data_IF_228603069204
#
_entry.id   IF_228603069204
#
_cell.length_a   1.000
_cell.length_b   1.000
_cell.length_c   1.000
_cell.angle_alpha   90.00
_cell.angle_beta   90.00
_cell.angle_gamma   90.00
#
_symmetry.space_group_name_H-M   'P 1'
#
loop_
_entity.id
_entity.type
_entity.pdbx_description
1 polymer ?
#
# COMPACT_ATOMS: atom_id res chain seq x y z
N UNK A 1 -34.33 -39.94 35.20
CA UNK A 1 -32.85 -40.46 35.60
C UNK A 1 -31.60 -40.07 34.58
N UNK A 2 -30.86 -39.32 35.51
CA UNK A 2 -29.95 -38.35 34.86
C UNK A 2 -28.88 -39.70 34.05
N UNK A 3 -28.43 -38.87 32.99
CA UNK A 3 -26.95 -39.50 32.59
C UNK A 3 -26.12 -38.91 33.14
N UNK A 4 -25.43 -40.26 33.63
CA UNK A 4 -23.76 -39.68 33.92
C UNK A 4 -23.02 -39.20 32.79
N UNK A 5 -22.38 -38.29 33.22
CA UNK A 5 -21.46 -37.76 31.61
C UNK A 5 -19.73 -37.43 32.68
N UNK A 6 -19.16 -38.40 33.06
CA UNK A 6 -17.94 -38.92 33.59
C UNK A 6 -16.68 -37.55 32.99
N UNK A 7 -16.52 -36.60 34.40
CA UNK A 7 -15.89 -35.22 34.09
C UNK A 7 -14.18 -36.25 33.73
N UNK A 8 -14.05 -36.14 32.11
CA UNK A 8 -12.41 -35.96 31.75
C UNK A 8 -11.88 -35.28 32.12
N UNK A 9 -10.78 -35.49 33.17
CA UNK A 9 -9.56 -34.20 33.36
C UNK A 9 -8.60 -34.14 32.49
N UNK A 10 -8.95 -32.28 31.86
CA UNK A 10 -8.37 -31.69 30.88
C UNK A 10 -7.19 -31.43 32.10
N UNK A 11 -5.89 -32.10 32.14
CA UNK A 11 -4.46 -31.47 31.84
C UNK A 11 -4.26 -29.88 32.15
N UNK A 12 -3.96 -29.32 32.62
CA UNK A 12 -3.48 -28.08 32.97
C UNK A 12 -1.88 -27.80 32.09
N UNK A 13 -1.85 -26.92 31.13
CA UNK A 13 -0.52 -26.66 30.50
C UNK A 13 0.45 -26.64 31.65
N UNK A 14 1.69 -27.06 31.91
CA UNK A 14 2.65 -26.82 32.54
C UNK A 14 3.27 -25.59 32.88
N UNK A 15 3.63 -25.12 33.88
CA UNK A 15 3.85 -23.57 34.59
C UNK A 15 5.80 -23.77 33.85
N UNK A 16 6.09 -24.51 32.74
CA UNK A 16 7.76 -23.86 32.75
C UNK A 16 8.29 -23.97 31.19
N UNK A 17 8.12 -23.14 30.96
CA UNK A 17 8.95 -22.60 29.66
C UNK A 17 9.01 -20.79 29.93
N UNK A 18 9.60 -20.28 30.89
CA UNK A 18 10.41 -19.27 30.56
C UNK A 18 11.69 -19.72 29.84
N UNK A 19 11.62 -18.65 28.80
CA UNK A 19 12.91 -18.59 27.49
C UNK A 19 14.02 -18.43 28.10
N UNK A 20 15.24 -19.07 28.27
CA UNK A 20 16.52 -18.92 28.88
C UNK A 20 17.39 -17.77 27.47
N UNK A 21 18.27 -16.76 27.99
CA UNK A 21 18.18 -15.85 27.72
C UNK A 21 18.92 -16.24 26.24
N UNK A 22 19.83 -17.15 26.16
CA UNK A 22 20.46 -17.86 24.76
C UNK A 22 19.59 -17.75 24.17
N UNK A 23 18.34 -18.56 23.90
CA UNK A 23 17.20 -18.18 22.80
C UNK A 23 16.28 -17.40 22.01
N UNK A 24 16.70 -15.89 23.48
CA UNK A 24 16.11 -14.25 23.06
C UNK A 24 17.12 -13.85 21.89
N UNK A 25 18.29 -14.49 22.01
CA UNK A 25 19.26 -14.07 21.22
C UNK A 25 19.35 -14.58 20.10
N UNK A 26 18.97 -15.77 19.70
CA UNK A 26 19.21 -16.52 18.27
C UNK A 26 18.08 -15.74 17.65
N UNK A 27 16.41 -15.77 18.29
CA UNK A 27 15.52 -15.10 17.69
C UNK A 27 15.32 -13.68 17.31
N UNK A 28 16.24 -12.81 17.81
CA UNK A 28 16.17 -11.49 17.64
C UNK A 28 16.89 -11.30 16.12
N UNK A 29 17.92 -11.86 15.80
CA UNK A 29 18.63 -12.07 14.23
C UNK A 29 17.56 -12.42 13.40
N UNK A 30 16.48 -13.26 13.93
CA UNK A 30 15.94 -14.43 12.81
C UNK A 30 14.07 -13.32 12.41
N UNK A 31 14.28 -12.08 13.29
CA UNK A 31 12.99 -11.35 13.16
C UNK A 31 13.21 -9.79 12.98
N UNK A 32 13.88 -9.32 12.86
CA UNK A 32 14.49 -7.88 12.67
C UNK A 32 13.48 -7.48 11.43
N UNK A 33 12.53 -6.76 11.89
CA UNK A 33 11.89 -5.78 10.39
C UNK A 33 12.87 -4.64 10.43
N UNK A 34 13.09 -4.71 8.42
CA UNK A 34 12.87 -2.99 8.48
C UNK A 34 11.48 -2.68 7.83
N UNK A 35 11.26 -1.55 8.35
CA UNK A 35 9.83 -0.82 8.07
C UNK A 35 9.88 -0.23 6.52
N UNK A 36 9.19 -0.37 5.81
CA UNK A 36 9.18 0.48 4.48
C UNK A 36 8.26 1.57 4.75
N UNK A 37 8.44 2.64 4.11
CA UNK A 37 7.44 4.07 3.96
C UNK A 37 7.53 4.68 2.05
N UNK A 38 7.05 3.95 1.38
CA UNK A 38 7.23 4.00 0.24
C UNK A 38 5.79 5.22 -0.51
N UNK A 39 5.81 6.26 -1.28
CA UNK A 39 4.79 6.65 -2.12
C UNK A 39 5.40 6.00 -3.50
N UNK A 40 4.32 5.05 -4.26
CA UNK A 40 4.46 4.72 -5.46
C UNK A 40 3.35 5.99 -6.30
N UNK A 41 4.17 6.27 -7.27
CA UNK A 41 3.43 7.74 -8.31
C UNK A 41 3.31 7.29 -9.74
N UNK A 42 2.85 7.63 -10.73
CA UNK A 42 2.64 7.75 -11.77
C UNK A 42 1.95 7.91 -12.39
N UNK A 43 1.33 7.04 -13.92
CA UNK A 43 -0.01 7.67 -14.60
C UNK A 43 -0.61 6.45 -14.46
N UNK A 44 -2.23 6.98 -14.54
CA UNK A 44 -3.08 6.26 -14.57
C UNK A 44 -3.33 4.97 -15.17
N UNK A 45 -3.54 3.85 -14.58
CA UNK A 45 -3.44 2.21 -15.00
C UNK A 45 -1.66 1.62 -14.84
N UNK A 46 -0.55 2.31 -14.34
CA UNK A 46 0.23 1.94 -14.71
C UNK A 46 0.73 1.16 -13.89
N UNK A 47 -0.23 0.07 -12.76
CA UNK A 47 -0.08 -0.58 -12.03
C UNK A 47 0.14 -0.54 -10.58
N UNK A 48 0.44 0.06 -9.98
CA UNK A 48 0.66 0.76 -8.71
C UNK A 48 0.64 0.01 -8.00
N UNK A 49 -1.10 -0.19 -7.31
CA UNK A 49 -1.95 -0.92 -6.34
C UNK A 49 -1.74 -1.93 -6.70
N UNK A 50 -1.33 -2.76 -7.70
CA UNK A 50 -0.76 -4.37 -8.22
C UNK A 50 0.44 -4.20 -7.14
N UNK A 51 1.63 -3.43 -7.75
CA UNK A 51 2.64 -3.27 -7.45
C UNK A 51 3.17 -3.38 -5.62
N UNK A 52 1.74 -2.65 -4.99
CA UNK A 52 1.71 -3.11 -3.61
C UNK A 52 1.63 -4.00 -3.61
N UNK A 53 0.60 -4.91 -3.73
CA UNK A 53 0.34 -6.20 -3.65
C UNK A 53 1.30 -7.12 -3.87
N UNK A 54 2.02 -7.07 -4.66
CA UNK A 54 3.22 -7.91 -4.92
C UNK A 54 4.11 -7.77 -4.03
N UNK A 55 4.75 -6.47 -3.71
CA UNK A 55 5.69 -6.53 -2.47
C UNK A 55 5.34 -7.08 -1.15
N UNK A 56 3.87 -6.61 -1.02
CA UNK A 56 3.20 -6.97 0.71
C UNK A 56 3.39 -8.31 0.58
N UNK A 57 2.97 -9.32 -0.17
CA UNK A 57 2.93 -10.53 -0.30
C UNK A 57 4.32 -11.36 -0.34
N UNK A 58 4.93 -10.48 -1.21
CA UNK A 58 6.47 -11.21 -0.93
C UNK A 58 7.45 -10.79 0.11
N UNK A 59 6.66 -9.91 0.86
CA UNK A 59 7.20 -9.64 2.15
C UNK A 59 6.48 -10.70 3.53
N UNK A 60 5.53 -10.50 3.01
CA UNK A 60 4.25 -11.74 4.15
C UNK A 60 4.86 -13.27 3.76
N UNK A 61 5.06 -13.64 2.67
CA UNK A 61 5.29 -14.83 2.21
C UNK A 61 6.60 -15.81 3.17
N UNK A 62 7.49 -14.79 3.10
CA UNK A 62 8.86 -14.76 3.70
C UNK A 62 8.55 -14.55 5.63
N UNK A 63 7.62 -14.41 6.30
CA UNK A 63 7.72 -14.37 7.51
C UNK A 63 6.60 -16.05 8.34
N UNK A 64 5.26 -15.60 7.11
CA UNK A 64 4.47 -17.12 7.60
C UNK A 64 4.95 -18.26 6.92
N UNK A 65 5.33 -19.22 8.11
CA UNK A 65 5.64 -20.39 7.79
C UNK A 65 4.46 -21.54 7.70
N UNK A 66 3.39 -20.72 7.67
CA UNK A 66 2.28 -21.95 7.64
C UNK A 66 1.47 -21.83 6.46
N UNK A 67 1.49 -22.49 5.44
CA UNK A 67 0.33 -22.80 4.19
C UNK A 67 -0.84 -23.56 5.20
N UNK A 68 -1.80 -23.36 5.23
CA UNK A 68 -2.85 -24.17 5.63
C UNK A 68 -3.41 -25.04 4.23
N UNK A 69 -3.64 -26.09 4.66
CA UNK A 69 -4.02 -27.89 3.23
C UNK A 69 -5.07 -26.73 2.39
N UNK A 70 -5.59 -25.85 2.29
CA UNK A 70 -6.50 -24.89 1.42
C UNK A 70 -6.07 -23.38 0.87
N UNK A 71 -4.67 -23.40 1.19
CA UNK A 71 -3.93 -22.42 -0.20
C UNK A 71 -4.37 -20.82 0.21
N UNK A 72 -5.83 -20.98 1.00
CA UNK A 72 -6.12 -18.97 1.29
C UNK A 72 -5.43 -18.88 2.60
N UNK A 73 -4.82 -17.69 2.53
CA UNK A 73 -3.85 -17.24 3.73
C UNK A 73 -4.70 -16.20 4.01
N UNK A 74 -4.86 -16.35 4.94
CA UNK A 74 -6.08 -15.41 5.76
C UNK A 74 -5.24 -13.81 5.88
N UNK A 75 -5.03 -13.02 5.15
CA UNK A 75 -4.16 -11.68 4.84
C UNK A 75 -4.91 -10.78 5.81
N UNK A 76 -6.49 -10.67 6.11
CA UNK A 76 -7.62 -10.09 6.25
C UNK A 76 -6.81 -8.78 7.67
N UNK A 77 -5.63 -9.62 8.48
CA UNK A 77 -5.45 -9.25 10.44
C UNK A 77 -4.41 -8.40 9.92
N UNK A 78 -3.44 -8.49 9.12
CA UNK A 78 -2.12 -7.55 8.92
C UNK A 78 -2.01 -6.68 8.28
N UNK A 79 -2.99 -7.02 7.41
CA UNK A 79 -2.94 -5.44 6.23
C UNK A 79 -4.03 -4.64 6.48
N UNK A 80 -4.31 -3.56 6.58
CA UNK A 80 -5.78 -2.40 6.59
C UNK A 80 -4.99 -1.65 4.86
N UNK A 81 -5.72 -1.55 4.24
CA UNK A 81 -6.06 -0.75 3.20
C UNK A 81 -7.17 0.12 3.61
N UNK A 82 -7.22 0.97 3.05
CA UNK A 82 -7.39 3.13 2.98
C UNK A 82 -7.40 3.06 1.87
N UNK A 83 -8.99 4.42 1.22
CA UNK A 83 -8.39 5.12 0.03
C UNK A 83 -8.93 6.92 0.71
N UNK A 84 -7.82 7.55 0.28
CA UNK A 84 -8.11 8.84 0.61
C UNK A 84 -9.21 9.37 -0.18
N UNK A 85 -9.72 10.43 0.40
CA UNK A 85 -11.13 11.57 -0.75
C UNK A 85 -11.05 12.28 -0.04
N UNK A 86 -11.72 13.76 -1.06
CA UNK A 86 -11.66 15.08 -0.34
C UNK A 86 -12.24 14.97 0.97
N UNK A 87 -13.20 14.69 1.68
CA UNK A 87 -14.37 14.20 2.84
C UNK A 87 -13.45 13.49 3.99
N UNK A 88 -12.52 12.76 3.48
CA UNK A 88 -11.74 12.11 4.74
C UNK A 88 -11.05 12.68 5.53
N UNK A 89 -11.29 12.42 6.38
CA UNK A 89 -10.60 13.50 7.96
C UNK A 89 -9.56 13.09 8.89
N UNK A 90 -9.14 13.57 9.78
CA UNK A 90 -8.21 12.65 11.05
C UNK A 90 -9.45 11.62 11.21
N UNK A 91 -10.38 12.40 11.72
CA UNK A 91 -11.66 11.89 12.70
C UNK A 91 -11.72 10.19 12.18
N UNK A 92 -11.78 10.05 10.61
CA UNK A 92 -11.76 9.44 9.63
C UNK A 92 -10.70 7.93 9.78
N UNK A 93 -9.78 8.44 9.74
CA UNK A 93 -8.27 8.04 9.65
C UNK A 93 -7.89 7.59 11.21
N UNK A 94 -7.68 8.43 12.09
CA UNK A 94 -6.74 8.56 13.75
C UNK A 94 -7.83 7.92 14.41
N UNK A 95 -9.20 8.27 14.64
CA UNK A 95 -10.35 8.27 14.81
C UNK A 95 -10.95 9.56 16.03
N UNK A 96 -12.39 9.50 16.72
CA UNK A 96 -13.08 10.38 17.20
C UNK A 96 -14.01 9.57 18.45
N UNK A 97 -13.80 10.86 19.32
CA UNK A 97 -14.96 10.63 20.38
C UNK A 97 -16.69 10.74 19.85
N UNK A 98 -17.00 9.71 20.07
CA UNK A 98 -18.23 9.48 20.16
C UNK A 98 -19.28 9.38 21.10
N UNK A 99 -20.05 10.06 21.06
CA UNK A 99 -20.95 9.87 22.65
C UNK A 99 -21.98 8.65 22.01
N UNK A 100 -21.99 7.53 23.38
CA UNK A 100 -22.73 6.60 23.59
C UNK A 100 -23.97 6.83 24.70
N UNK A 101 -24.85 6.32 24.48
CA UNK A 101 -25.87 5.95 24.97
C UNK A 101 -25.98 5.48 26.63
N UNK A 102 -25.83 5.58 27.75
CA UNK A 102 -25.51 4.31 29.11
C UNK A 102 -27.12 4.40 28.94
N UNK A 103 -27.38 2.52 29.02
CA UNK A 103 -28.83 2.34 29.57
C UNK A 103 -28.82 2.93 30.83
N UNK A 104 -29.98 3.40 31.02
CA UNK A 104 -30.94 4.10 32.58
C UNK A 104 -30.22 5.72 32.41
N UNK A 105 -30.10 6.55 31.62
CA UNK A 105 -29.73 8.13 31.74
C UNK A 105 -27.80 8.37 31.42
N UNK A 106 -27.41 9.27 30.78
CA UNK A 106 -26.50 9.39 30.78
C UNK A 106 -25.92 9.34 29.23
N UNK A 107 -24.57 10.00 29.19
CA UNK A 107 -23.70 10.00 28.02
C UNK A 107 -22.39 9.42 28.16
N UNK A 108 -22.02 8.15 27.95
CA UNK A 108 -20.65 7.76 28.00
C UNK A 108 -19.89 8.68 26.78
N UNK A 109 -18.63 8.94 26.80
CA UNK A 109 -17.69 9.75 25.69
C UNK A 109 -16.72 8.36 25.22
N UNK A 110 -17.07 7.80 24.13
CA UNK A 110 -15.98 6.46 23.59
C UNK A 110 -15.58 6.67 22.56
N UNK A 111 -13.82 6.43 22.63
CA UNK A 111 -12.83 6.40 21.39
C UNK A 111 -13.17 5.72 20.07
N UNK A 112 -13.87 6.48 19.55
CA UNK A 112 -13.55 4.82 18.06
C UNK A 112 -12.68 5.32 17.30
N UNK A 113 -11.90 4.20 17.44
CA UNK A 113 -10.59 4.20 16.66
C UNK A 113 -10.34 4.22 15.33
N UNK A 114 -9.71 4.70 14.30
CA UNK A 114 -9.73 5.09 13.15
C UNK A 114 -8.84 3.55 11.86
N UNK A 115 -8.61 3.42 11.11
CA UNK A 115 -7.46 2.18 10.81
C UNK A 115 -6.30 2.55 10.74
N UNK A 116 -5.64 3.76 11.26
CA UNK A 116 -4.35 3.90 11.67
C UNK A 116 -3.89 3.62 13.10
N UNK A 117 -5.11 3.94 14.19
CA UNK A 117 -5.22 3.40 15.10
C UNK A 117 -5.20 2.19 15.12
N UNK A 118 -5.96 1.49 15.07
CA UNK A 118 -6.34 -0.14 14.87
C UNK A 118 -5.13 -0.90 14.53
N UNK A 119 -4.00 -0.43 13.05
CA UNK A 119 -3.18 -1.11 12.96
C UNK A 119 -2.20 -0.81 13.88
N UNK A 120 -2.11 0.59 14.44
CA UNK A 120 -1.16 0.52 15.10
C UNK A 120 -1.20 -0.23 16.29
N UNK A 121 -2.11 -0.38 16.88
CA UNK A 121 -2.51 -1.46 17.93
C UNK A 121 -1.92 -2.56 17.69
N UNK A 122 -2.49 -3.46 16.23
CA UNK A 122 -2.24 -4.88 16.40
C UNK A 122 -0.77 -5.29 15.93
N UNK A 123 -0.12 -4.15 15.53
CA UNK A 123 1.56 -3.64 15.17
C UNK A 123 2.00 -4.18 17.02
N UNK A 124 1.93 -3.14 17.88
CA UNK A 124 1.54 -3.36 19.33
C UNK A 124 1.79 -4.39 19.65
N UNK A 125 0.92 -4.90 19.56
CA UNK A 125 0.58 -6.63 20.35
C UNK A 125 0.94 -7.54 19.95
N UNK A 126 1.52 -7.52 18.59
CA UNK A 126 1.80 -8.79 17.81
C UNK A 126 3.14 -8.12 16.78
N UNK A 127 4.64 -8.03 18.05
CA UNK A 127 5.78 -7.57 17.61
C UNK A 127 6.58 -8.67 16.75
N UNK A 128 5.97 -9.69 17.24
CA UNK A 128 6.70 -10.86 16.20
C UNK A 128 6.20 -10.72 14.72
N UNK A 129 5.36 -10.12 14.13
CA UNK A 129 4.81 -10.16 12.80
C UNK A 129 4.90 -8.62 12.12
N UNK A 130 4.86 -8.90 11.08
CA UNK A 130 4.65 -7.45 10.07
C UNK A 130 3.52 -7.59 9.40
N UNK A 131 3.05 -6.22 9.59
CA UNK A 131 1.86 -5.32 9.48
C UNK A 131 2.04 -4.20 8.41
N UNK A 132 1.25 -4.22 7.51
CA UNK A 132 1.13 -3.11 6.72
C UNK A 132 0.08 -2.09 6.25
N UNK A 133 -0.10 -0.99 6.68
CA UNK A 133 -1.03 -0.06 6.06
C UNK A 133 -0.67 0.83 4.68
N UNK A 134 -1.49 0.15 3.80
CA UNK A 134 -1.95 0.35 2.37
C UNK A 134 -2.82 2.20 2.51
N UNK A 135 -2.40 3.42 1.60
CA UNK A 135 -2.86 4.36 1.74
C UNK A 135 -3.46 4.54 0.22
N UNK A 136 -4.48 4.13 -0.78
CA UNK A 136 -4.69 4.05 -1.91
C UNK A 136 -5.03 5.88 -2.23
N UNK A 137 -4.60 6.41 -3.29
CA UNK A 137 -4.76 7.69 -4.07
C UNK A 137 -4.72 8.71 -2.62
N UNK A 138 -3.35 8.94 -1.94
CA UNK A 138 -3.20 9.86 -0.97
C UNK A 138 -3.07 10.97 -0.99
N UNK A 139 -3.22 11.61 -1.99
CA UNK A 139 -3.02 13.43 -2.95
C UNK A 139 -4.61 13.05 -3.12
N UNK A 140 -5.45 12.22 -2.68
CA UNK A 140 -7.00 13.19 -3.29
C UNK A 140 -7.86 13.75 -1.69
N UNK A 141 -6.80 13.12 -0.84
CA UNK A 141 -7.09 13.96 1.05
C UNK A 141 -6.02 14.67 1.03
N UNK A 142 -6.34 15.66 1.84
CA UNK A 142 -5.64 16.79 2.26
C UNK A 142 -4.74 15.61 3.51
N UNK A 143 -3.77 15.10 3.27
CA UNK A 143 -2.75 14.18 4.03
C UNK A 143 -2.10 14.68 5.03
N UNK A 144 -1.31 15.57 5.31
CA UNK A 144 -0.92 16.40 6.44
C UNK A 144 -2.08 16.95 7.29
N UNK A 145 -3.30 17.13 6.72
CA UNK A 145 -4.47 17.33 7.95
C UNK A 145 -4.72 16.12 8.48
N UNK A 146 -5.48 15.06 7.38
CA UNK A 146 -5.21 13.83 7.90
C UNK A 146 -4.82 12.95 8.80
N UNK A 147 -3.38 13.35 8.55
CA UNK A 147 -2.33 12.73 9.45
C UNK A 147 -2.30 13.30 10.74
N UNK A 148 -2.65 14.55 10.53
CA UNK A 148 -2.69 15.82 11.53
C UNK A 148 -1.25 16.09 12.45
N UNK A 149 -1.29 15.55 13.69
CA UNK A 149 0.16 15.60 14.59
C UNK A 149 0.96 13.99 14.22
N UNK A 150 0.01 13.06 14.25
CA UNK A 150 0.55 11.60 13.47
C UNK A 150 1.98 11.95 12.40
N UNK A 151 2.10 13.04 11.78
CA UNK A 151 2.79 13.17 10.80
C UNK A 151 4.33 13.41 11.42
N UNK A 152 4.51 13.36 12.49
CA UNK A 152 5.83 13.40 13.31
C UNK A 152 6.31 12.18 13.86
N UNK A 153 5.15 10.75 13.56
CA UNK A 153 5.62 9.41 13.85
C UNK A 153 6.61 8.77 12.09
N UNK A 154 6.22 9.47 11.43
CA UNK A 154 6.81 8.87 9.91
C UNK A 154 7.84 9.45 10.07
N UNK A 155 8.91 10.03 10.71
CA UNK A 155 10.20 10.31 10.77
C UNK A 155 11.05 8.70 11.23
N UNK A 156 11.51 8.10 10.62
CA UNK A 156 12.07 6.49 11.27
C UNK A 156 13.62 6.45 11.23
N UNK A 157 13.68 6.17 12.52
CA UNK A 157 15.09 6.03 13.35
C UNK A 157 16.26 5.34 12.10
N UNK A 158 17.04 5.76 11.65
CA UNK A 158 18.27 5.31 10.28
C UNK A 158 19.29 4.94 11.28
N UNK A 159 19.69 4.80 12.54
CA UNK A 159 20.95 4.45 13.28
C UNK A 159 20.93 3.13 14.33
N UNK A 160 21.52 2.57 14.49
CA UNK A 160 21.56 1.47 15.17
C UNK A 160 20.96 1.61 16.81
N UNK A 161 20.77 2.93 17.16
CA UNK A 161 20.35 3.50 18.23
C UNK A 161 19.98 4.61 18.87
N UNK A 162 19.00 5.31 19.28
CA UNK A 162 18.45 6.79 19.41
C UNK A 162 19.11 7.03 20.88
N UNK A 163 19.10 8.79 21.26
CA UNK A 163 19.45 8.49 22.55
C UNK A 163 18.03 7.87 23.55
N UNK A 164 17.17 7.53 23.40
CA UNK A 164 16.38 7.24 24.23
C UNK A 164 16.35 5.40 24.54
N UNK A 165 17.10 4.94 23.69
CA UNK A 165 17.30 3.45 23.12
C UNK A 165 16.85 2.72 22.23
N UNK A 166 15.50 3.97 21.24
CA UNK A 166 15.23 2.71 20.57
C UNK A 166 15.85 1.94 19.23
N UNK A 167 15.66 1.55 18.70
CA UNK A 167 16.66 0.82 17.38
C UNK A 167 16.47 1.12 15.97
N UNK A 168 16.73 0.99 15.46
CA UNK A 168 16.12 1.26 13.77
C UNK A 168 15.04 0.80 12.97
N UNK A 169 14.22 1.93 12.90
CA UNK A 169 12.68 1.96 12.27
C UNK A 169 11.91 1.53 13.36
N UNK A 170 12.24 1.95 14.38
CA UNK A 170 11.05 3.06 15.41
C UNK A 170 11.06 4.33 14.98
N UNK A 171 10.08 5.12 15.24
CA UNK A 171 9.50 6.62 14.59
C UNK A 171 11.13 7.26 15.91
N UNK A 172 11.34 8.14 15.27
CA UNK A 172 12.64 9.23 15.58
C UNK A 172 12.18 10.36 16.86
N UNK A 173 10.49 10.55 16.74
CA UNK A 173 9.97 11.54 17.76
C UNK A 173 8.42 10.43 18.20
N UNK A 174 8.30 10.48 19.50
CA UNK A 174 6.78 10.49 19.91
C UNK A 174 5.82 11.31 20.27
N UNK A 175 4.68 10.81 19.94
CA UNK A 175 3.89 11.77 20.34
C UNK A 175 2.68 11.30 21.82
N UNK A 176 1.95 12.37 21.94
CA UNK A 176 1.03 12.58 23.13
C UNK A 176 -0.45 12.45 22.39
N UNK A 177 -0.75 11.24 22.79
CA UNK A 177 -2.33 11.20 22.14
C UNK A 177 -3.24 10.43 23.34
N UNK A 178 -3.74 10.88 24.56
CA UNK A 178 -4.45 9.69 25.58
C UNK A 178 -5.08 9.06 24.55
N UNK A 179 -6.54 9.57 24.17
CA UNK A 179 -7.17 8.89 23.17
C UNK A 179 -6.72 7.57 22.68
N UNK A 180 -5.75 7.75 21.56
CA UNK A 180 -5.35 6.82 20.73
C UNK A 180 -4.23 5.87 21.96
N UNK A 181 -3.86 6.17 22.50
CA UNK A 181 -2.97 5.72 23.47
C UNK A 181 -3.59 4.35 24.28
N UNK A 182 -4.48 5.18 24.89
CA UNK A 182 -5.39 4.16 25.75
C UNK A 182 -6.12 3.24 25.25
N UNK A 183 -6.65 3.32 23.83
CA UNK A 183 -6.92 2.75 22.91
C UNK A 183 -5.92 1.53 22.14
N UNK A 184 -4.73 1.80 22.00
CA UNK A 184 -3.41 0.70 21.68
C UNK A 184 -3.94 0.04 22.82
N UNK A 185 -3.05 0.06 24.36
CA UNK A 185 -3.20 0.00 25.66
C UNK A 185 -4.01 -0.80 26.34
N UNK A 186 -5.46 -0.31 26.22
CA UNK A 186 -6.06 -1.16 27.03
C UNK A 186 -6.79 -2.73 26.29
N UNK A 187 -5.72 -3.53 26.90
CA UNK A 187 -6.23 -5.04 26.49
C UNK A 187 -7.44 -5.23 26.63
N UNK A 188 -8.56 -4.85 27.44
CA UNK A 188 -10.05 -5.32 27.18
C UNK A 188 -10.86 -4.81 25.72
N UNK A 189 -10.15 -3.98 25.37
CA UNK A 189 -10.32 -3.41 23.96
C UNK A 189 -10.36 -4.13 23.07
N UNK A 190 -9.25 -4.73 22.97
CA UNK A 190 -8.36 -6.23 22.37
C UNK A 190 -9.11 -7.35 22.53
N UNK A 191 -9.78 -7.56 23.33
CA UNK A 191 -10.15 -9.01 23.99
C UNK A 191 -11.64 -9.20 23.15
N UNK A 192 -12.19 -7.84 22.86
CA UNK A 192 -13.92 -7.61 22.38
C UNK A 192 -13.80 -8.23 21.38
N UNK A 193 -12.29 -8.20 20.57
CA UNK A 193 -12.31 -8.73 19.54
C UNK A 193 -11.60 -10.27 18.83
N UNK A 194 -11.97 -11.14 20.25
CA UNK A 194 -11.78 -12.58 20.39
C UNK A 194 -10.17 -13.14 20.59
N UNK A 195 -10.58 -14.08 21.52
CA UNK A 195 -9.70 -15.25 22.25
C UNK A 195 -8.64 -15.33 22.48
N UNK A 196 -8.12 -15.02 24.05
CA UNK A 196 -6.69 -16.23 24.94
C UNK A 196 -5.23 -15.03 24.85
N UNK A 197 -5.17 -14.40 25.64
CA UNK A 197 -3.38 -14.90 26.47
C UNK A 197 -3.32 -13.77 26.84
N UNK A 198 -4.05 -12.57 27.34
CA UNK A 198 -3.10 -11.60 28.20
C UNK A 198 -3.83 -10.95 29.45
N UNK A 199 -3.21 -10.82 29.96
CA UNK A 199 -3.03 -10.88 31.92
C UNK A 199 -3.48 -9.45 32.18
N UNK A 200 -4.39 -8.78 32.66
CA UNK A 200 -4.92 -6.97 33.27
C UNK A 200 -4.11 -7.15 34.48
N UNK A 201 -3.65 -5.39 34.82
CA UNK A 201 -3.73 -4.52 35.86
C UNK A 201 -4.46 -3.59 35.64
N UNK A 202 -4.60 -2.17 36.51
CA UNK A 202 -5.22 -1.34 36.69
C UNK A 202 -4.53 -0.10 36.89
N UNK A 203 -5.43 1.50 36.41
CA UNK A 203 -4.80 2.75 36.79
C UNK A 203 -5.13 3.35 38.06
N UNK A 204 -3.99 4.41 38.47
CA UNK A 204 -4.33 5.81 38.48
C UNK A 204 -3.19 6.26 38.17
N UNK A 205 -3.51 7.63 38.48
CA UNK A 205 -3.12 9.22 37.51
C UNK A 205 -1.64 9.98 38.84
N UNK A 206 -1.27 10.88 37.89
CA UNK A 206 -0.12 11.80 37.86
C UNK A 206 1.49 11.35 37.54
N UNK A 207 2.04 11.48 36.34
CA UNK A 207 3.19 11.56 35.97
C UNK A 207 3.96 12.01 35.38
N UNK A 208 3.74 13.84 35.65
CA UNK A 208 5.00 14.77 35.30
C UNK A 208 5.58 14.35 36.10
N UNK A 209 7.28 14.85 35.91
CA UNK A 209 8.19 15.73 36.72
C UNK A 209 8.07 17.18 36.88
N UNK A 210 8.20 17.82 37.46
CA UNK A 210 8.43 19.01 37.69
C UNK A 210 8.66 20.35 36.60
N UNK A 211 9.00 19.94 35.71
CA UNK A 211 9.26 20.50 34.24
C UNK A 211 8.65 19.67 33.05
N UNK A 212 7.58 19.28 33.42
CA UNK A 212 6.48 19.29 32.14
C UNK A 212 7.04 17.71 31.49
N UNK A 213 7.82 16.55 31.55
CA UNK A 213 8.24 15.13 31.21
C UNK A 213 7.71 14.24 31.81
N UNK A 214 7.37 13.06 31.36
CA UNK A 214 7.06 12.08 31.51
C UNK A 214 8.07 11.54 32.85
N UNK A 215 7.69 10.88 33.79
CA UNK A 215 8.73 10.44 34.39
C UNK A 215 9.55 8.91 34.58
N UNK A 216 8.96 8.45 33.06
CA UNK A 216 9.62 7.43 32.73
C UNK A 216 10.68 7.52 31.44
N UNK A 217 11.12 9.07 31.82
CA UNK A 217 12.76 9.75 30.44
C UNK A 217 14.32 9.11 30.83
N UNK A 218 14.59 8.36 30.45
CA UNK A 218 16.16 8.09 30.91
C UNK A 218 16.79 9.18 31.66
N UNK A 219 17.84 9.08 32.58
CA UNK A 219 18.43 9.83 32.99
C UNK A 219 20.06 10.02 32.02
N UNK A 220 20.74 11.27 32.14
CA UNK A 220 21.85 11.54 31.11
C UNK A 220 23.13 10.12 31.04
N UNK A 221 22.68 9.59 31.75
CA UNK A 221 23.58 7.58 31.80
C UNK A 221 22.70 6.44 31.60
N UNK A 222 21.36 6.57 31.27
CA UNK A 222 20.89 5.62 30.56
C UNK A 222 20.51 4.70 31.78
N UNK A 223 20.32 5.01 33.22
CA UNK A 223 20.46 3.71 34.39
C UNK A 223 19.23 4.59 35.15
N UNK A 224 18.01 4.12 35.03
CA UNK A 224 17.05 4.55 35.84
C UNK A 224 16.19 2.72 36.23
N UNK A 225 16.63 2.25 37.43
CA UNK A 225 15.52 0.91 38.14
C UNK A 225 14.69 1.82 38.32
N UNK A 226 13.51 1.16 37.94
CA UNK A 226 12.36 2.49 38.50
C UNK A 226 12.31 1.61 39.70
N UNK A 227 12.17 2.14 40.96
CA UNK A 227 11.48 1.64 42.58
C UNK A 227 10.26 1.84 42.38
N UNK A 228 9.74 0.03 42.26
CA UNK A 228 8.64 -0.39 42.28
C UNK A 228 7.79 -0.44 43.72
N UNK A 229 8.13 -0.46 44.85
CA UNK A 229 8.06 -0.60 45.89
C UNK A 229 6.86 0.46 46.28
N UNK A 230 7.13 2.07 45.95
CA UNK A 230 5.73 2.58 46.10
C UNK A 230 4.43 2.21 45.19
N UNK A 231 4.35 1.95 44.16
CA UNK A 231 3.66 2.27 42.75
C UNK A 231 2.68 0.61 43.29
N UNK A 232 1.50 1.10 43.78
CA UNK A 232 0.67 0.42 43.95
C UNK A 232 -0.44 0.81 42.58
N UNK A 233 -0.51 -0.67 41.61
CA UNK A 233 -1.78 -0.74 40.66
C UNK A 233 -1.40 0.70 39.03
N UNK A 234 -0.77 -0.50 38.32
CA UNK A 234 -0.94 0.70 37.19
C UNK A 234 -1.34 -1.12 35.89
N UNK A 235 -2.01 -0.59 34.86
CA UNK A 235 -2.75 -1.72 34.07
C UNK A 235 -1.39 -1.51 32.62
N UNK A 236 -0.30 -2.05 33.05
CA UNK A 236 0.68 -2.34 32.38
C UNK A 236 0.65 -3.33 30.76
N UNK A 237 1.24 -3.09 30.09
CA UNK A 237 1.40 -3.90 29.07
C UNK A 237 2.50 -4.45 28.96
N UNK A 238 3.23 -5.34 29.89
CA UNK A 238 4.48 -5.89 29.06
C UNK A 238 4.38 -6.09 27.80
N UNK A 239 4.80 -5.50 26.88
CA UNK A 239 5.18 -5.48 25.42
C UNK A 239 6.56 -6.13 25.59
N UNK A 240 7.03 -7.26 25.39
CA UNK A 240 8.31 -7.70 24.50
C UNK A 240 8.35 -7.31 22.98
N UNK A 241 8.85 -6.08 23.22
CA UNK A 241 8.96 -5.26 21.98
C UNK A 241 10.42 -5.85 21.25
N UNK A 242 10.19 -5.92 19.65
CA UNK A 242 11.59 -5.98 19.03
C UNK A 242 12.28 -5.02 19.24
N UNK A 243 13.46 -4.83 19.37
CA UNK A 243 14.73 -3.94 19.27
C UNK A 243 15.05 -3.54 20.81
N UNK A 244 14.14 -4.13 22.01
CA UNK A 244 14.83 -4.03 23.30
C UNK A 244 15.40 -5.27 24.09
N UNK A 245 16.25 -4.90 24.27
CA UNK A 245 17.42 -5.79 25.14
C UNK A 245 16.26 -6.74 26.83
N UNK A 246 15.61 -6.05 27.08
CA UNK A 246 14.54 -5.76 28.08
C UNK A 246 13.00 -6.19 27.60
N UNK A 247 12.28 -6.88 28.51
CA UNK A 247 10.30 -6.29 28.93
C UNK A 247 10.86 -5.08 28.48
N UNK A 248 9.77 -4.11 27.84
CA UNK A 248 9.02 -2.81 28.22
C UNK A 248 7.69 -2.78 28.38
N UNK A 249 7.40 -2.18 29.64
CA UNK A 249 6.38 -1.68 30.40
C UNK A 249 6.03 -0.72 29.92
N UNK A 250 4.74 -0.63 28.84
CA UNK A 250 4.23 0.32 28.18
C UNK A 250 2.86 0.88 29.19
N UNK A 251 3.26 2.03 29.61
CA UNK A 251 1.96 2.56 30.26
C UNK A 251 1.12 3.10 29.38
N UNK A 252 -0.26 4.12 30.33
CA UNK A 252 -1.12 4.96 29.35
C UNK A 252 -0.32 6.23 29.36
N UNK A 253 0.64 6.47 30.43
CA UNK A 253 1.47 7.82 29.88
C UNK A 253 2.86 7.12 29.44
N UNK A 254 3.10 5.99 28.28
CA UNK A 254 3.79 6.34 27.14
C UNK A 254 3.46 6.70 25.86
N UNK A 255 4.64 7.79 25.45
CA UNK A 255 4.40 8.25 23.87
C UNK A 255 4.31 7.12 22.56
N UNK A 256 3.21 7.64 22.25
CA UNK A 256 3.01 6.62 21.21
C UNK A 256 4.28 6.77 19.91
N UNK A 257 4.96 5.87 19.73
CA UNK A 257 5.78 5.49 18.24
C UNK A 257 5.08 4.87 17.42
N UNK A 258 5.73 4.68 15.87
CA UNK A 258 5.84 3.70 15.58
C UNK A 258 6.14 2.47 15.52
N UNK A 259 6.20 1.40 15.71
CA UNK A 259 7.28 0.50 15.64
C UNK A 259 7.58 -0.59 14.13
N UNK A 260 8.45 -0.92 14.46
CA UNK A 260 9.96 -1.33 13.11
C UNK A 260 9.03 -2.32 12.38
N UNK A 261 7.96 -3.26 12.76
CA UNK A 261 6.92 -3.50 12.27
C UNK A 261 5.89 -3.58 11.42
N UNK A 262 5.79 -2.06 11.53
CA UNK A 262 4.87 -1.38 10.75
C UNK A 262 5.09 -0.94 9.56
N UNK A 263 4.90 -1.31 8.58
CA UNK A 263 5.54 -0.75 7.59
C UNK A 263 4.11 -0.14 6.52
N UNK A 264 4.08 1.22 5.72
CA UNK A 264 3.74 2.23 4.97
C UNK A 264 3.65 2.39 3.57
N UNK A 265 2.60 1.85 3.07
CA UNK A 265 2.46 1.70 1.07
C UNK A 265 1.62 2.79 0.59
N UNK A 266 1.71 3.73 0.02
CA UNK A 266 1.23 4.76 -0.60
C UNK A 266 1.01 4.89 -2.07
N UNK A 267 -0.25 4.85 -2.71
CA UNK A 267 -0.23 5.17 -4.27
C UNK A 267 -0.72 6.56 -4.55
N UNK A 268 -0.02 6.77 -5.86
CA UNK A 268 -0.88 8.45 -5.55
C UNK A 268 -0.96 8.40 -7.31
N UNK A 269 -1.60 9.50 -7.81
CA UNK A 269 -2.03 9.81 -9.63
C UNK A 269 -1.81 11.05 -9.05
N UNK A 270 -0.47 11.16 -10.55
CA UNK A 270 0.35 12.39 -10.77
C UNK A 270 -0.77 13.36 -11.62
N UNK A 271 -1.40 12.81 -12.33
CA UNK A 271 -2.17 14.03 -13.44
C UNK A 271 -3.52 14.11 -13.33
N UNK A 272 -4.60 13.59 -12.29
CA UNK A 272 -5.96 13.76 -11.75
C UNK A 272 -6.12 15.81 -11.44
N UNK A 273 -6.69 16.10 -11.47
CA UNK A 273 -6.99 17.26 -12.03
C UNK A 273 -7.27 18.44 -10.19
N UNK A 274 -8.07 17.72 -9.65
CA UNK A 274 -8.85 17.26 -8.06
C UNK A 274 -7.87 17.22 -6.88
N UNK A 275 -6.33 16.66 -7.41
CA UNK A 275 -5.58 16.40 -6.24
C UNK A 275 -5.38 17.58 -5.62
N UNK A 276 -4.98 16.91 -3.79
CA UNK A 276 -3.95 18.29 -3.22
C UNK A 276 -2.96 17.73 -3.22
N UNK A 277 -2.00 18.65 -3.51
CA UNK A 277 -0.65 18.95 -3.45
C UNK A 277 -0.14 17.96 -1.99
N UNK A 278 1.04 17.42 -2.27
CA UNK A 278 1.54 17.12 -0.95
C UNK A 278 2.55 18.09 -0.84
N UNK A 279 2.98 18.57 0.67
CA UNK A 279 3.61 19.42 1.60
C UNK A 279 5.29 18.94 1.64
N UNK A 280 6.41 19.41 1.08
CA UNK A 280 7.50 19.32 1.24
C UNK A 280 7.92 18.83 2.35
N UNK A 281 7.01 19.24 3.79
CA UNK A 281 7.48 18.30 4.87
C UNK A 281 6.51 16.97 4.85
N UNK A 282 5.56 16.77 4.71
CA UNK A 282 5.42 15.50 4.42
C UNK A 282 5.76 14.57 3.28
N UNK A 283 6.06 15.47 2.29
CA UNK A 283 7.08 14.63 1.25
C UNK A 283 8.79 13.92 1.36
N UNK A 284 9.15 14.54 2.51
CA UNK A 284 10.21 13.80 3.07
C UNK A 284 10.97 12.37 3.51
N UNK A 285 9.74 12.95 4.31
CA UNK A 285 9.42 11.67 4.66
C UNK A 285 9.25 10.07 4.09
N UNK A 286 8.56 10.16 3.21
CA UNK A 286 8.61 9.11 2.07
C UNK A 286 9.60 8.49 1.05
N UNK A 287 10.05 7.93 1.07
CA UNK A 287 10.43 7.09 -0.48
C UNK A 287 9.42 7.06 -1.72
N UNK A 288 10.10 7.94 -2.71
CA UNK A 288 9.38 8.35 -3.65
C UNK A 288 9.36 6.94 -4.40
N UNK A 289 8.69 6.24 -5.21
CA UNK A 289 9.20 5.69 -6.54
C UNK A 289 7.80 5.73 -7.38
N UNK A 290 8.39 5.66 -9.01
CA UNK A 290 8.17 5.83 -10.34
C UNK A 290 7.60 4.78 -10.55
N UNK A 291 6.63 4.31 -10.86
CA UNK A 291 6.14 3.40 -11.26
C UNK A 291 6.20 3.35 -13.12
N UNK A 292 7.27 2.62 -13.84
CA UNK A 292 7.32 2.50 -15.22
C UNK A 292 6.23 2.84 -16.08
N UNK A 293 5.99 3.56 -17.08
CA UNK A 293 4.79 3.45 -17.81
C UNK A 293 4.99 2.52 -18.97
N UNK A 294 5.91 1.16 -18.66
CA UNK A 294 6.48 0.31 -19.76
C UNK A 294 5.81 -0.72 -20.09
N UNK A 295 4.92 -1.39 -20.99
CA UNK A 295 4.23 -2.55 -21.25
C UNK A 295 5.32 -2.71 -22.57
N UNK A 296 5.76 -3.62 -21.99
CA UNK A 296 7.25 -4.27 -22.90
C UNK A 296 6.57 -5.34 -23.48
N UNK A 297 6.45 -5.77 -24.73
CA UNK A 297 6.70 -7.19 -25.55
C UNK A 297 7.37 -8.22 -25.14
N UNK A 298 7.83 -8.32 -24.03
CA UNK A 298 8.95 -8.89 -23.47
C UNK A 298 8.44 -10.38 -22.85
N UNK A 299 9.08 -11.40 -23.53
CA UNK A 299 8.14 -12.99 -23.07
C UNK A 299 8.99 -13.19 -21.69
N UNK A 300 9.31 -12.13 -20.64
CA UNK A 300 9.49 -12.28 -19.48
C UNK A 300 8.34 -12.43 -18.73
N UNK A 301 7.01 -12.09 -19.06
CA UNK A 301 6.16 -11.85 -18.32
C UNK A 301 4.63 -12.05 -19.11
N UNK A 302 3.94 -13.35 -18.99
CA UNK A 302 3.14 -13.76 -19.77
C UNK A 302 1.79 -13.05 -19.43
N UNK A 303 1.64 -11.93 -18.75
CA UNK A 303 0.37 -10.98 -18.08
C UNK A 303 0.61 -9.78 -18.87
N UNK A 304 1.69 -9.12 -18.83
CA UNK A 304 2.27 -7.73 -19.64
C UNK A 304 2.27 -8.63 -21.61
N UNK A 305 2.48 -8.97 -21.72
CA UNK A 305 2.27 -9.75 -23.47
C UNK A 305 1.14 -10.23 -23.63
N UNK A 306 0.38 -10.81 -22.92
CA UNK A 306 -1.04 -10.97 -23.02
C UNK A 306 -2.07 -9.72 -22.95
N UNK A 307 -1.36 -8.51 -22.47
CA UNK A 307 -2.27 -7.45 -21.96
C UNK A 307 -1.91 -6.20 -23.33
N UNK A 308 -0.36 -6.21 -24.16
CA UNK A 308 0.13 -5.67 -24.80
C UNK A 308 -0.67 -6.30 -26.10
N UNK A 309 -1.17 -7.49 -26.51
CA UNK A 309 -1.53 -8.14 -27.63
C UNK A 309 -3.16 -7.95 -27.50
N UNK A 310 -3.87 -7.43 -26.79
CA UNK A 310 -5.34 -7.31 -26.40
C UNK A 310 -5.42 -6.84 -28.32
N UNK A 311 -6.97 -7.46 -28.89
CA UNK A 311 -7.09 -6.52 -29.97
C UNK A 311 -8.76 -5.20 -29.76
N UNK A 312 -8.40 -4.15 -30.28
CA UNK A 312 -9.39 -3.08 -29.82
C UNK A 312 -10.57 -3.24 -30.66
N UNK A 313 -11.61 -3.65 -30.30
CA UNK A 313 -12.64 -3.98 -30.82
C UNK A 313 -12.67 -5.04 -32.24
N UNK A 314 -13.56 -4.30 -33.42
CA UNK A 314 -12.88 -5.23 -34.53
C UNK A 314 -12.11 -4.70 -35.34
N UNK A 315 -11.18 -3.66 -35.13
CA UNK A 315 -10.09 -3.17 -35.86
C UNK A 315 -8.60 -4.58 -35.61
N UNK A 316 -7.89 -4.56 -35.91
CA UNK A 316 -6.36 -4.87 -36.58
C UNK A 316 -5.64 -4.30 -35.50
N UNK A 317 -5.96 -3.07 -34.58
CA UNK A 317 -4.64 -3.09 -33.71
C UNK A 317 -4.77 -3.57 -32.52
N UNK A 318 -3.56 -3.81 -31.99
CA UNK A 318 -3.43 -4.28 -30.66
C UNK A 318 -3.20 -3.06 -29.41
N UNK A 319 -3.45 -3.44 -28.35
CA UNK A 319 -2.82 -2.17 -27.35
C UNK A 319 -2.34 -1.91 -26.94
N UNK A 320 -1.09 -2.48 -26.90
CA UNK A 320 0.43 -1.93 -26.79
C UNK A 320 0.75 -0.74 -27.54
N UNK A 321 0.56 -1.00 -29.00
CA UNK A 321 0.68 -0.24 -30.37
C UNK A 321 -0.17 1.08 -30.32
N UNK A 322 -1.27 0.85 -30.02
CA UNK A 322 -2.39 2.04 -30.23
C UNK A 322 -1.56 3.14 -29.05
N UNK A 323 -1.25 2.51 -27.71
CA UNK A 323 -0.44 2.61 -26.20
C UNK A 323 0.69 3.61 -26.42
N UNK A 324 1.09 3.02 -27.54
CA UNK A 324 2.93 3.91 -27.56
C UNK A 324 2.71 5.00 -28.34
N UNK A 325 1.74 4.93 -29.61
CA UNK A 325 1.44 6.48 -30.37
C UNK A 325 0.44 7.11 -29.89
N UNK A 326 -0.52 6.55 -28.94
CA UNK A 326 -0.70 8.30 -28.42
C UNK A 326 -0.17 8.39 -27.38
N UNK A 327 0.53 7.73 -26.45
CA UNK A 327 1.62 8.22 -25.49
C UNK A 327 2.29 9.27 -26.24
N UNK A 328 2.69 9.39 -27.63
CA UNK A 328 4.20 9.67 -27.51
C UNK A 328 3.20 11.27 -28.38
N UNK A 329 1.91 11.34 -28.67
CA UNK A 329 0.96 12.29 -29.34
C UNK A 329 1.61 13.20 -28.15
N UNK A 330 0.36 12.45 -27.03
CA UNK A 330 0.51 13.34 -25.67
C UNK A 330 1.46 14.04 -25.65
N UNK A 331 2.85 13.47 -25.42
CA UNK A 331 4.24 14.12 -24.94
C UNK A 331 4.34 15.40 -25.92
N UNK A 332 3.78 14.85 -27.51
CA UNK A 332 4.34 16.16 -28.60
C UNK A 332 3.14 17.02 -27.87
N UNK A 333 1.93 17.08 -27.56
CA UNK A 333 1.04 17.95 -27.71
C UNK A 333 1.63 18.93 -26.45
N UNK A 334 2.06 18.51 -24.87
CA UNK A 334 2.30 18.64 -23.74
C UNK A 334 3.89 19.51 -24.31
N UNK A 335 4.59 19.28 -25.38
CA UNK A 335 5.77 20.24 -25.76
C UNK A 335 5.51 21.68 -26.42
N UNK A 336 4.34 20.94 -27.05
CA UNK A 336 3.50 22.48 -28.30
C UNK A 336 3.38 23.38 -27.57
N UNK A 337 2.33 22.86 -26.10
CA UNK A 337 1.22 23.60 -25.22
C UNK A 337 1.88 24.12 -24.19
N UNK A 338 3.37 23.91 -24.12
CA UNK A 338 4.40 24.15 -22.57
C UNK A 338 3.97 23.63 -21.00
N UNK A 339 3.29 22.86 -21.37
CA UNK A 339 2.50 22.06 -19.84
C UNK A 339 3.26 20.80 -19.98
N UNK A 340 4.55 20.66 -18.65
CA UNK A 340 5.26 20.29 -18.44
C UNK A 340 4.70 18.62 -17.52
N UNK A 341 3.18 19.21 -16.53
CA UNK A 341 2.17 18.24 -16.55
C UNK A 341 1.66 17.39 -17.11
N UNK A 342 1.60 17.43 -18.41
CA UNK A 342 1.58 16.50 -19.76
C UNK A 342 1.69 14.77 -19.74
N UNK A 343 2.92 14.45 -18.82
CA UNK A 343 3.51 13.37 -18.65
C UNK A 343 2.86 12.60 -18.08
N UNK A 344 2.40 13.02 -17.09
CA UNK A 344 1.55 12.03 -16.33
C UNK A 344 -0.38 11.95 -17.09
N UNK A 345 -0.17 12.39 -17.64
CA UNK A 345 -1.59 11.90 -18.51
C UNK A 345 -1.52 11.21 -19.93
N UNK A 346 -0.39 10.11 -19.72
CA UNK A 346 -0.19 9.01 -20.74
C UNK A 346 -1.31 7.92 -20.34
N UNK A 347 -1.29 7.23 -21.48
CA UNK A 347 -2.03 5.64 -20.80
C UNK A 347 -0.80 4.98 -20.23
N UNK A 348 -1.49 4.16 -19.24
CA UNK A 348 -0.85 2.91 -18.49
C UNK A 348 -1.19 1.59 -19.10
N UNK A 349 -0.12 0.33 -18.71
CA UNK A 349 -0.46 -0.49 -19.76
C UNK A 349 -1.89 -0.95 -19.37
N UNK A 350 -2.13 -0.90 -17.99
CA UNK A 350 -3.36 -1.47 -17.31
C UNK A 350 -4.74 -0.61 -17.35
N UNK A 351 -4.67 0.76 -18.48
CA UNK A 351 -6.07 1.09 -18.01
C UNK A 351 -6.93 0.88 -18.96
N UNK A 352 -7.32 -0.25 -19.35
CA UNK A 352 -8.33 -0.67 -19.77
C UNK A 352 -8.23 -2.19 -19.49
N UNK A 353 -9.36 -3.31 -19.05
CA UNK A 353 -9.54 -4.31 -18.76
C UNK A 353 -10.06 -4.84 -19.94
N UNK A 354 -9.41 -5.76 -20.62
CA UNK A 354 -10.16 -7.10 -21.78
C UNK A 354 -11.26 -7.62 -21.07
N UNK A 355 -12.54 -8.32 -22.17
CA UNK A 355 -13.19 -9.21 -21.34
C UNK A 355 -13.37 -10.10 -22.49
N UNK A 356 -13.83 -11.28 -21.86
CA UNK A 356 -14.07 -12.43 -23.01
C UNK A 356 -15.65 -12.47 -23.28
N UNK A 357 -15.93 -12.45 -24.30
CA UNK A 357 -17.35 -12.18 -24.81
C UNK A 357 -18.32 -13.24 -25.10
N UNK A 358 -18.02 -14.31 -24.22
CA UNK A 358 -18.63 -15.66 -23.84
C UNK A 358 -18.03 -16.22 -22.80
N UNK A 359 -18.75 -17.26 -22.43
CA UNK A 359 -17.98 -18.20 -20.77
C UNK A 359 -17.56 -19.19 -21.42
N UNK A 360 -16.53 -19.68 -23.23
CA UNK A 360 -16.20 -20.72 -23.81
C UNK A 360 -14.61 -20.40 -23.27
N UNK A 361 -13.91 -21.32 -22.23
CA UNK A 361 -12.36 -21.33 -22.16
C UNK A 361 -11.66 -21.06 -23.05
N UNK A 362 -11.89 -21.18 -24.26
CA UNK A 362 -11.39 -21.13 -25.50
C UNK A 362 -11.37 -19.41 -26.06
N UNK A 363 -12.09 -18.57 -25.60
CA UNK A 363 -12.55 -17.71 -26.23
C UNK A 363 -11.80 -16.75 -25.76
N UNK A 364 -10.84 -15.87 -26.77
CA UNK A 364 -9.80 -14.70 -26.19
C UNK A 364 -10.24 -13.30 -26.06
N UNK A 365 -9.94 -12.82 -24.78
CA UNK A 365 -10.39 -11.74 -24.45
C UNK A 365 -10.05 -10.84 -25.47
N UNK A 366 -10.81 -9.55 -25.66
CA UNK A 366 -10.70 -8.42 -26.18
C UNK A 366 -11.18 -7.23 -25.54
N UNK A 367 -10.67 -6.20 -25.83
CA UNK A 367 -11.00 -5.09 -25.61
C UNK A 367 -12.73 -4.18 -26.31
N UNK A 368 -14.20 -4.38 -25.91
CA UNK A 368 -15.10 -4.18 -26.50
C UNK A 368 -14.71 -2.74 -26.98
N UNK A 369 -15.50 -2.69 -28.68
CA UNK A 369 -15.62 -1.04 -29.01
C UNK A 369 -15.92 -0.15 -27.71
N UNK A 370 -17.14 -0.18 -27.01
CA UNK A 370 -17.99 0.65 -25.61
C UNK A 370 -17.08 0.68 -24.58
N UNK A 371 -16.38 -0.43 -24.75
CA UNK A 371 -14.98 -0.25 -23.31
C UNK A 371 -13.83 1.16 -24.17
N UNK A 372 -13.70 0.51 -25.15
CA UNK A 372 -12.31 1.52 -25.54
C UNK A 372 -13.29 3.23 -25.61
N UNK A 373 -14.11 3.11 -25.93
CA UNK A 373 -15.07 4.97 -26.39
C UNK A 373 -15.38 5.31 -24.69
N UNK A 374 -15.17 4.77 -24.02
CA UNK A 374 -16.39 4.90 -23.12
C UNK A 374 -14.97 5.30 -21.93
N UNK A 375 -14.17 4.36 -21.71
CA UNK A 375 -12.62 4.47 -21.09
C UNK A 375 -11.68 5.60 -21.50
N UNK A 376 -11.53 5.19 -22.72
CA UNK A 376 -9.41 5.42 -23.25
C UNK A 376 -10.50 7.22 -24.01
N UNK A 377 -11.24 6.84 -25.14
CA UNK A 377 -11.66 7.98 -25.86
C UNK A 377 -12.01 9.27 -24.76
N UNK A 378 -12.99 8.95 -24.20
CA UNK A 378 -13.31 9.48 -22.61
C UNK A 378 -12.34 10.42 -22.65
N UNK A 379 -11.53 9.90 -21.89
CA UNK A 379 -10.29 10.10 -21.23
C UNK A 379 -9.13 11.30 -21.87
N UNK A 380 -8.93 10.60 -23.53
CA UNK A 380 -8.45 11.17 -23.93
C UNK A 380 -9.01 13.20 -24.57
N UNK A 381 -10.51 12.51 -24.82
CA UNK A 381 -11.01 13.91 -24.84
C UNK A 381 -11.45 14.73 -23.97
N UNK A 382 -11.70 14.20 -22.36
CA UNK A 382 -11.86 15.35 -21.12
C UNK A 382 -10.21 15.68 -20.54
N UNK A 383 -9.49 14.66 -20.87
CA UNK A 383 -8.40 14.67 -20.28
C UNK A 383 -6.99 15.32 -20.68
N UNK A 384 -6.74 14.42 -21.93
CA UNK A 384 -5.51 14.17 -22.57
C UNK A 384 -5.29 15.59 -23.43
N UNK A 385 -6.37 16.05 -24.10
CA UNK A 385 -6.65 16.73 -25.20
C UNK A 385 -7.52 17.65 -25.10
N UNK A 386 -7.48 17.98 -23.96
CA UNK A 386 -8.58 19.05 -23.32
C UNK A 386 -8.87 20.39 -23.86
N UNK A 387 -7.35 20.62 -24.62
CA UNK A 387 -7.11 22.29 -24.68
C UNK A 387 -7.00 22.41 -26.47
N UNK A 388 -6.63 21.20 -26.92
CA UNK A 388 -6.48 20.99 -28.48
C UNK A 388 -7.03 19.98 -29.21
N UNK A 389 -8.27 19.51 -28.58
CA UNK A 389 -9.44 18.61 -29.09
C UNK A 389 -9.04 18.87 -30.66
N UNK A 390 -9.14 19.41 -31.43
CA UNK A 390 -9.66 20.44 -32.63
C UNK A 390 -8.41 19.91 -33.86
N UNK A 391 -6.82 20.01 -32.86
CA UNK A 391 -6.03 19.04 -33.98
C UNK A 391 -6.27 17.93 -33.53
N UNK A 392 -6.35 16.85 -32.75
CA UNK A 392 -6.33 15.58 -32.69
C UNK A 392 -7.70 14.73 -33.22
N UNK A 393 -8.89 15.47 -33.34
CA UNK A 393 -10.37 14.77 -33.22
C UNK A 393 -10.73 15.64 -34.60
N UNK A 394 -10.48 16.59 -34.99
CA UNK A 394 -10.70 17.70 -36.23
C UNK A 394 -12.27 18.56 -35.83
N UNK A 395 -13.05 18.53 -36.47
CA UNK A 395 -14.03 19.29 -35.95
C UNK A 395 -15.44 18.83 -35.38
N UNK A 396 -15.21 17.47 -34.81
CA UNK A 396 -15.89 16.89 -33.81
C UNK A 396 -16.61 17.62 -32.68
N UNK A 397 -17.76 17.97 -32.41
CA UNK A 397 -17.98 19.09 -31.34
C UNK A 397 -18.21 18.49 -29.86
N UNK A 398 -18.94 17.53 -30.08
CA UNK A 398 -19.05 16.64 -28.55
C UNK A 398 -18.75 15.22 -28.31
N UNK A 399 -18.35 14.62 -27.53
CA UNK A 399 -18.25 13.52 -27.02
C UNK A 399 -18.94 12.20 -27.47
N UNK A 400 -20.08 12.57 -27.35
CA UNK A 400 -21.25 11.87 -27.55
C UNK A 400 -21.01 11.62 -29.03
N UNK A 401 -20.41 12.65 -30.12
CA UNK A 401 -20.24 12.81 -31.59
C UNK A 401 -19.19 11.74 -32.11
N UNK A 402 -18.30 11.98 -31.04
CA UNK A 402 -16.92 11.37 -31.31
C UNK A 402 -16.97 9.71 -31.17
N UNK A 403 -17.80 9.40 -29.83
CA UNK A 403 -18.04 8.05 -29.74
C UNK A 403 -18.92 7.15 -30.95
N UNK A 404 -19.90 7.95 -31.66
CA UNK A 404 -20.39 7.63 -32.27
C UNK A 404 -20.04 7.40 -33.71
N UNK A 405 -18.96 8.32 -34.00
CA UNK A 405 -18.08 8.11 -34.74
C UNK A 405 -16.89 6.71 -34.96
N UNK A 406 -16.76 7.07 -33.83
CA UNK A 406 -15.80 5.93 -33.77
C UNK A 406 -16.65 3.68 -34.00
N UNK A 407 -17.74 4.05 -33.88
CA UNK A 407 -18.20 2.88 -33.60
C UNK A 407 -18.36 2.84 -35.12
N UNK A 408 -18.41 3.79 -36.13
CA UNK A 408 -18.61 3.63 -37.82
C UNK A 408 -17.33 4.16 -38.54
N UNK A 409 -16.53 4.17 -37.77
CA UNK A 409 -15.25 4.56 -38.63
C UNK A 409 -14.08 4.16 -38.19
N UNK A 410 -14.19 3.79 -36.59
CA UNK A 410 -12.79 3.02 -36.06
C UNK A 410 -12.21 4.32 -35.64
N UNK A 411 -10.92 4.11 -35.76
CA UNK A 411 -9.50 4.91 -35.72
C UNK A 411 -9.58 6.18 -36.97
N UNK A 412 -10.57 6.20 -38.16
CA UNK A 412 -10.93 7.47 -38.81
C UNK A 412 -11.20 8.69 -37.81
N UNK A 413 -11.17 8.33 -36.71
CA UNK A 413 -11.70 9.53 -35.58
C UNK A 413 -10.82 10.83 -35.27
N UNK A 414 -9.26 10.04 -35.56
CA UNK A 414 -8.21 10.90 -35.54
C UNK A 414 -8.13 11.67 -36.42
N UNK A 415 -7.13 13.21 -36.00
CA UNK A 415 -6.38 13.82 -37.85
C UNK A 415 -5.43 12.92 -38.42
N UNK A 416 -5.00 13.21 -39.76
CA UNK A 416 -4.53 12.61 -40.63
C UNK A 416 -3.14 12.15 -40.23
N UNK A 417 -2.17 13.05 -39.63
CA UNK A 417 -1.40 13.08 -39.29
C UNK A 417 -1.02 11.85 -38.05
N UNK A 418 -1.99 12.18 -37.29
CA UNK A 418 -2.21 10.87 -36.23
C UNK A 418 -2.36 9.57 -36.47
N UNK A 419 -2.97 9.34 -37.23
CA UNK A 419 -3.54 7.93 -38.35
C UNK A 419 -2.49 7.36 -38.91
N UNK A 420 -1.64 8.26 -39.34
CA UNK A 420 -0.30 8.36 -40.16
C UNK A 420 1.01 7.29 -39.18
N UNK A 421 0.78 8.35 -37.89
CA UNK A 421 1.52 7.37 -37.10
C UNK A 421 1.50 6.46 -35.99
N UNK A 422 -0.43 5.97 -36.45
CA UNK A 422 -0.74 4.76 -35.95
C UNK A 422 0.07 3.59 -36.87
N UNK A 423 -0.70 4.05 -37.98
CA UNK A 423 -0.18 3.51 -39.18
C UNK A 423 1.25 2.63 -39.54
N UNK A 424 2.25 3.50 -39.10
CA UNK A 424 4.05 3.74 -39.06
C UNK A 424 4.48 2.77 -38.50
N UNK A 425 4.02 2.91 -36.99
CA UNK A 425 4.32 2.31 -35.84
C UNK A 425 3.69 0.76 -36.10
N UNK A 426 2.70 0.59 -36.24
CA UNK A 426 2.19 -1.02 -36.01
C UNK A 426 2.54 -1.38 -37.15
N UNK A 427 2.96 -1.03 -38.38
CA UNK A 427 3.92 -1.70 -39.67
C UNK A 427 5.44 -2.01 -39.20
N UNK A 428 6.19 -1.23 -38.80
CA UNK A 428 7.14 -1.18 -38.31
C UNK A 428 7.34 -2.40 -37.27
N UNK A 429 6.57 -2.81 -36.55
CA UNK A 429 7.09 -3.94 -35.64
C UNK A 429 6.26 -5.03 -36.07
N UNK A 430 5.32 -5.40 -36.92
CA UNK A 430 4.76 -6.25 -37.55
C UNK A 430 6.54 -7.38 -38.27
N UNK A 431 7.48 -6.31 -39.27
CA UNK A 431 8.44 -6.88 -39.39
C UNK A 431 9.70 -7.29 -38.75
N UNK A 432 10.07 -6.86 -37.33
CA UNK A 432 10.56 -7.28 -36.67
C UNK A 432 10.69 -8.66 -35.96
N UNK A 433 9.21 -8.59 -35.40
CA UNK A 433 8.76 -10.31 -35.06
C UNK A 433 8.95 -11.67 -36.01
N UNK A 434 9.34 -10.94 -37.23
CA UNK A 434 9.81 -12.19 -38.28
C UNK A 434 11.22 -12.41 -38.57
N UNK A 435 12.19 -11.99 -37.68
CA UNK A 435 13.37 -12.74 -38.22
C UNK A 435 14.11 -13.32 -37.52
N UNK A 436 14.06 -14.24 -36.91
CA UNK A 436 14.84 -16.12 -36.37
C UNK A 436 14.31 -16.94 -37.83
N UNK A 437 15.67 -16.45 -38.55
CA UNK A 437 16.20 -17.14 -40.12
C UNK A 437 17.00 -18.11 -39.86
N UNK A 438 17.06 -19.17 -39.77
CA UNK A 438 17.91 -20.62 -39.13
C UNK A 438 19.41 -19.84 -40.35
N UNK A 439 20.96 -19.83 -39.56
CA UNK A 439 22.05 -20.54 -39.94
C UNK A 439 22.62 -21.53 -39.60
N UNK A 440 21.73 -22.74 -39.96
CA UNK A 440 22.72 -24.16 -39.87
C UNK A 440 23.82 -23.85 -40.13
N UNK A 441 25.10 -23.66 -39.32
CA UNK A 441 26.14 -23.93 -39.77
C UNK A 441 26.81 -25.45 -39.60
N UNK A 442 27.02 -25.97 -40.11
CA UNK A 442 27.70 -27.35 -40.30
C UNK A 442 29.23 -27.10 -39.94
N UNK A 443 29.48 -28.21 -38.51
CA UNK A 443 31.12 -27.86 -38.34
C UNK A 443 31.86 -28.93 -39.43
N UNK A 444 33.02 -28.23 -39.95
CA UNK A 444 34.26 -29.19 -40.78
C UNK A 444 34.92 -29.38 -39.50
N UNK A 445 35.37 -31.19 -39.29
CA UNK A 445 36.39 -31.52 -38.50
C UNK A 445 37.32 -31.24 -39.56
N UNK A 446 38.33 -30.56 -38.90
CA UNK A 446 39.97 -30.67 -39.43
C UNK A 446 40.61 -32.15 -38.84
N UNK A 447 40.48 -33.14 -39.39
CA UNK A 447 41.95 -33.85 -38.87
C UNK A 447 42.94 -34.10 -39.56
N UNK A 448 44.35 -33.53 -38.35
CA UNK A 448 45.36 -33.12 -38.96
C UNK A 448 45.51 -34.29 -39.21
N UNK A 449 46.20 -34.75 -40.92
CA UNK A 449 47.59 -35.95 -41.10
C UNK A 449 48.48 -34.80 -41.56
N UNK A 450 49.53 -34.54 -41.08
CA UNK A 450 50.91 -33.61 -41.55
C UNK A 450 51.85 -33.37 -40.55
#
# INVERSE_FOLDING_TARGET
MPLDITVGHLNMPNQTNIPTKKNISERKDLLSFSPTQIIYYGVPGSGKSHTVDDEINKKLSKYNERKTEDNKITYDNQVTRVVFHPDYGNADFIGQIMPKIREGHGVDYVFKPGPFSQILRKAYLNSDKPYFLIIEEINRGNAAAIFGEMIQLLDRIKENKDKSGYSTGWSSYSIWNDDVNDYIRDINAYNKFEHSGCVKVNHPKDMLDGNGNPADSPDENGKKEIDFSSATSYSSLELILQGFDYKQTFRESTAIRLPPNLSIYATMNTSDQNVFTLDNAFQRRWEMKQISNDLAHDDSTADTTKQYDQIIGDTNVKWGEFREVINEIIMQSAEENGLSSMEDKRLGGWFITPKKLDDNENSKAVITKNAFAEKVLKYLWDDAFKFDRKAHFGNVKTLEKLIENFDTKGFNIFADTDIKKLQEIASTKTNNDGSINNSTSTPTQNDNNG
#
